data_IF_087980358856
#
_entry.id   IF_087980358856
#
_cell.length_a   1.000
_cell.length_b   1.000
_cell.length_c   1.000
_cell.angle_alpha   90.00
_cell.angle_beta   90.00
_cell.angle_gamma   90.00
#
_symmetry.space_group_name_H-M   'P 1'
#
loop_
_entity.id
_entity.type
_entity.pdbx_description
1 polymer ?
#
# COMPACT_ATOMS: atom_id res chain seq x y z
N UNK A 1 -2.91 -11.92 -8.97
CA UNK A 1 -3.02 -12.40 -10.57
C UNK A 1 -1.98 -13.53 -10.27
N UNK A 2 -2.33 -15.16 -10.79
CA UNK A 2 -1.23 -16.25 -10.87
C UNK A 2 -0.63 -15.83 -11.89
N UNK A 3 0.69 -15.94 -11.96
CA UNK A 3 1.82 -16.56 -13.33
C UNK A 3 0.89 -17.56 -14.22
N UNK A 4 1.27 -17.46 -15.18
CA UNK A 4 0.51 -18.13 -16.25
C UNK A 4 1.20 -19.61 -16.09
N UNK A 5 0.67 -20.67 -16.15
CA UNK A 5 1.32 -22.00 -16.18
C UNK A 5 2.76 -22.24 -17.26
N UNK A 6 2.51 -21.67 -18.10
CA UNK A 6 3.97 -21.62 -18.94
C UNK A 6 4.75 -20.51 -18.73
N UNK A 7 4.63 -20.06 -17.65
CA UNK A 7 5.83 -18.88 -17.26
C UNK A 7 7.33 -19.29 -16.40
N UNK A 8 8.50 -19.14 -17.49
CA UNK A 8 9.39 -18.71 -16.42
C UNK A 8 9.68 -18.47 -14.91
N UNK A 9 8.44 -18.62 -14.20
CA UNK A 9 8.81 -17.99 -12.96
C UNK A 9 8.34 -19.75 -11.60
N UNK A 10 7.40 -20.63 -13.00
CA UNK A 10 7.42 -21.93 -11.78
C UNK A 10 8.75 -22.92 -12.31
N UNK A 11 9.18 -23.35 -10.92
CA UNK A 11 9.67 -24.32 -11.31
C UNK A 11 9.47 -25.51 -12.56
N UNK A 12 10.76 -25.97 -13.14
CA UNK A 12 10.56 -26.78 -14.32
C UNK A 12 9.28 -28.21 -14.21
N UNK A 13 9.77 -28.56 -13.34
CA UNK A 13 8.39 -29.90 -12.59
C UNK A 13 7.49 -29.06 -12.49
N UNK A 14 6.92 -28.06 -12.30
CA UNK A 14 5.66 -27.19 -11.97
C UNK A 14 5.01 -26.40 -13.06
N UNK A 15 5.66 -26.76 -14.29
CA UNK A 15 5.21 -25.37 -15.25
C UNK A 15 4.47 -26.62 -16.42
N UNK A 16 3.64 -25.51 -17.51
CA UNK A 16 3.06 -26.07 -18.43
C UNK A 16 1.89 -27.15 -17.90
N UNK A 17 2.15 -28.38 -18.94
CA UNK A 17 0.89 -29.23 -18.87
C UNK A 17 0.97 -30.03 -17.37
N UNK A 18 2.45 -29.57 -16.64
CA UNK A 18 2.22 -30.43 -15.08
C UNK A 18 2.08 -29.46 -14.17
N UNK A 19 1.47 -28.02 -14.55
CA UNK A 19 1.01 -27.19 -13.54
C UNK A 19 -0.17 -26.91 -12.90
N UNK A 20 -0.68 -27.27 -11.80
CA UNK A 20 -2.47 -27.44 -11.22
C UNK A 20 -2.06 -25.88 -10.13
N UNK A 21 -3.47 -25.70 -10.26
CA UNK A 21 -3.84 -24.39 -9.53
C UNK A 21 -3.46 -24.45 -7.81
N UNK A 22 -3.46 -25.21 -7.41
CA UNK A 22 -3.13 -25.36 -6.06
C UNK A 22 -1.61 -25.21 -5.79
N UNK A 23 -0.74 -24.75 -6.76
CA UNK A 23 0.64 -24.33 -6.87
C UNK A 23 1.06 -22.95 -6.39
N UNK A 24 -0.09 -22.19 -7.27
CA UNK A 24 -0.27 -20.90 -6.53
C UNK A 24 -0.22 -20.56 -5.24
N UNK A 25 -0.82 -21.47 -4.46
CA UNK A 25 -0.77 -21.29 -3.44
C UNK A 25 0.57 -21.94 -2.39
N UNK A 26 1.36 -22.50 -2.76
CA UNK A 26 2.45 -23.04 -2.43
C UNK A 26 3.28 -22.02 -2.71
N UNK A 27 3.41 -21.51 -3.55
CA UNK A 27 4.23 -19.81 -3.57
C UNK A 27 4.06 -18.94 -3.22
N UNK A 28 2.91 -18.59 -2.61
CA UNK A 28 2.26 -17.32 -2.48
C UNK A 28 3.05 -16.55 -1.14
N UNK A 29 3.61 -15.52 -1.62
CA UNK A 29 4.15 -14.62 -0.34
C UNK A 29 5.81 -14.98 -0.53
N UNK A 30 6.05 -15.76 -1.36
CA UNK A 30 7.43 -15.88 -2.14
C UNK A 30 7.96 -15.11 -2.89
N UNK A 31 9.33 -14.90 -2.75
CA UNK A 31 10.51 -14.06 -3.13
C UNK A 31 10.42 -14.58 -4.89
N UNK A 32 10.05 -15.63 -5.39
CA UNK A 32 9.88 -15.52 -6.85
C UNK A 32 8.55 -14.75 -7.44
N UNK A 33 7.74 -14.68 -6.91
CA UNK A 33 6.53 -13.75 -6.91
C UNK A 33 6.65 -12.55 -6.95
N UNK A 34 7.62 -12.35 -5.97
CA UNK A 34 7.78 -11.02 -5.60
C UNK A 34 7.94 -9.82 -6.51
N UNK A 35 7.31 -8.73 -6.51
CA UNK A 35 7.84 -7.81 -7.44
C UNK A 35 8.77 -6.86 -7.33
N UNK A 36 9.65 -6.82 -6.13
CA UNK A 36 10.60 -6.47 -5.77
C UNK A 36 12.01 -7.57 -5.94
N UNK A 37 11.77 -8.40 -6.38
CA UNK A 37 12.83 -9.29 -6.89
C UNK A 37 12.83 -9.58 -8.09
N UNK A 38 14.13 -9.54 -8.76
CA UNK A 38 14.53 -9.92 -10.20
C UNK A 38 15.57 -10.89 -10.13
N UNK A 39 15.46 -11.92 -11.53
CA UNK A 39 16.52 -12.90 -11.24
C UNK A 39 18.12 -11.84 -12.00
N UNK A 40 19.21 -12.32 -10.91
CA UNK A 40 20.23 -12.04 -11.09
C UNK A 40 21.06 -11.79 -12.32
N UNK A 41 22.26 -10.86 -12.51
CA UNK A 41 22.61 -11.34 -14.50
C UNK A 41 22.96 -12.79 -15.03
N UNK A 42 22.75 -12.99 -16.25
CA UNK A 42 22.52 -14.23 -16.51
C UNK A 42 24.23 -14.92 -16.47
N UNK A 43 25.81 -13.93 -16.78
CA UNK A 43 26.30 -14.73 -15.98
C UNK A 43 26.50 -15.72 -15.20
N UNK A 44 26.10 -14.67 -14.12
CA UNK A 44 25.88 -15.54 -12.24
C UNK A 44 24.87 -16.90 -12.65
N UNK A 45 23.69 -16.51 -12.80
CA UNK A 45 22.81 -17.32 -12.72
C UNK A 45 23.22 -18.76 -13.69
N UNK A 46 24.30 -18.76 -14.99
CA UNK A 46 24.94 -20.07 -15.54
C UNK A 46 25.79 -20.08 -14.56
N UNK A 47 26.58 -19.87 -13.93
CA UNK A 47 27.84 -19.71 -12.87
C UNK A 47 27.12 -20.93 -11.45
N UNK A 48 26.16 -20.49 -10.98
CA UNK A 48 25.20 -21.15 -10.09
C UNK A 48 24.34 -22.56 -10.46
N UNK A 49 24.22 -22.46 -12.12
CA UNK A 49 23.59 -24.00 -12.43
C UNK A 49 24.42 -24.96 -12.97
N UNK A 50 26.14 -24.09 -12.96
CA UNK A 50 27.12 -25.16 -13.35
C UNK A 50 27.07 -25.64 -11.72
N UNK A 51 27.26 -24.90 -10.87
CA UNK A 51 28.00 -25.50 -9.50
C UNK A 51 26.21 -25.96 -8.78
N UNK A 52 25.67 -26.33 -9.11
CA UNK A 52 24.41 -27.22 -8.91
C UNK A 52 23.84 -26.24 -8.09
N UNK A 53 23.77 -24.69 -7.25
CA UNK A 53 23.54 -24.40 -6.52
C UNK A 53 22.31 -23.81 -6.65
N UNK A 54 21.07 -23.47 -5.87
CA UNK A 54 19.95 -23.00 -6.01
C UNK A 54 20.57 -21.97 -6.38
N UNK A 55 19.17 -21.15 -8.00
CA UNK A 55 19.39 -20.23 -8.08
C UNK A 55 18.74 -18.94 -7.54
N UNK A 56 19.79 -18.07 -7.38
CA UNK A 56 19.26 -16.46 -6.60
C UNK A 56 18.33 -15.84 -6.86
N UNK A 57 17.84 -15.12 -6.27
CA UNK A 57 17.25 -13.71 -6.76
C UNK A 57 17.77 -12.47 -5.73
N UNK A 58 17.54 -11.07 -6.92
CA UNK A 58 18.08 -9.65 -6.16
C UNK A 58 17.24 -9.28 -5.75
N UNK A 59 16.67 -8.82 -4.17
CA UNK A 59 15.60 -8.20 -3.80
C UNK A 59 15.91 -6.68 -3.63
N UNK A 60 15.41 -5.72 -4.15
CA UNK A 60 15.14 -4.46 -3.95
C UNK A 60 14.19 -3.47 -2.94
N UNK A 61 13.91 -4.50 -1.80
CA UNK A 61 13.29 -3.94 -0.84
C UNK A 61 13.26 -4.90 0.14
N UNK A 62 13.74 -5.76 0.35
CA UNK A 62 14.14 -6.73 1.42
C UNK A 62 13.75 -5.66 2.86
N UNK A 63 12.50 -6.82 3.94
CA UNK A 63 12.41 -5.89 5.38
C UNK A 63 13.35 -5.68 6.12
N UNK A 64 14.48 -6.52 5.98
CA UNK A 64 15.84 -6.36 7.09
C UNK A 64 16.79 -5.42 6.70
N UNK A 65 16.97 -5.19 5.36
CA UNK A 65 17.65 -3.84 4.38
C UNK A 65 17.11 -3.39 3.48
N UNK A 66 16.04 -2.72 3.66
CA UNK A 66 15.26 -1.81 2.73
C UNK A 66 16.45 -0.45 2.01
N UNK A 67 16.37 -0.24 0.92
CA UNK A 67 17.04 0.12 0.36
C UNK A 67 18.18 -0.33 -0.49
N UNK A 68 19.21 -1.74 -0.52
CA UNK A 68 19.96 -2.75 -0.23
C UNK A 68 19.80 -3.50 -1.08
N UNK A 69 20.52 -3.85 -2.54
CA UNK A 69 20.35 -5.04 -3.47
C UNK A 69 20.87 -6.55 -2.55
N UNK A 70 19.89 -7.37 -1.80
CA UNK A 70 20.37 -8.72 -1.08
C UNK A 70 19.88 -9.27 -2.07
N UNK A 71 20.96 -10.48 -2.18
CA UNK A 71 20.21 -11.71 -2.51
C UNK A 71 19.57 -12.61 -1.51
N UNK A 72 18.84 -13.09 -2.53
CA UNK A 72 17.41 -14.10 -1.58
C UNK A 72 17.42 -15.37 -2.55
N UNK A 73 16.57 -16.11 -1.60
CA UNK A 73 16.26 -17.24 -2.60
C UNK A 73 15.04 -17.23 -3.09
N UNK A 74 14.77 -17.98 -4.12
CA UNK A 74 13.04 -18.09 -4.46
C UNK A 74 12.10 -18.40 -3.62
N UNK A 75 12.33 -19.39 -2.57
CA UNK A 75 11.12 -19.96 -1.68
C UNK A 75 11.58 -19.05 -0.39
N UNK A 76 12.42 -18.32 -0.40
CA UNK A 76 12.07 -17.08 1.08
C UNK A 76 10.49 -16.35 0.55
N UNK A 77 10.28 -16.26 1.78
CA UNK A 77 8.80 -15.56 2.27
C UNK A 77 9.26 -14.17 3.08
N UNK A 78 8.79 -13.32 2.50
CA UNK A 78 9.25 -12.16 2.23
C UNK A 78 7.89 -10.95 3.39
N UNK A 79 8.04 -10.26 4.61
CA UNK A 79 7.18 -9.50 4.74
C UNK A 79 6.90 -8.14 3.88
N UNK A 80 7.77 -7.68 2.77
CA UNK A 80 7.49 -6.78 2.00
C UNK A 80 7.30 -7.54 0.75
N UNK A 81 6.73 -8.76 0.69
CA UNK A 81 5.95 -9.27 -0.62
C UNK A 81 4.86 -8.73 -0.65
N UNK A 82 4.99 -8.37 -2.02
CA UNK A 82 4.08 -7.51 -3.21
C UNK A 82 4.28 -8.66 -4.82
N UNK A 83 3.02 -9.14 -5.08
CA UNK A 83 3.00 -9.89 -6.13
C UNK A 83 3.08 -9.14 -7.50
N UNK A 84 4.17 -10.05 -8.15
CA UNK A 84 3.88 -9.04 -9.42
C UNK A 84 2.83 -9.14 -10.25
N UNK A 85 2.70 -8.27 -10.87
CA UNK A 85 1.41 -7.86 -12.02
C UNK A 85 1.91 -9.23 -13.21
N UNK A 86 1.13 -10.17 -13.30
CA UNK A 86 1.18 -11.04 -14.54
C UNK A 86 -0.28 -10.27 -15.76
N UNK A 87 -0.03 -9.92 -16.90
CA UNK A 87 -0.99 -9.65 -17.41
C UNK A 87 -1.40 -11.07 -18.02
N UNK A 88 -2.36 -11.37 -18.44
CA UNK A 88 -2.96 -12.63 -19.05
C UNK A 88 -1.85 -12.18 -20.80
N UNK A 89 -1.65 -13.38 -21.91
CA UNK A 89 -1.54 -12.96 -22.88
C UNK A 89 -2.75 -12.77 -23.75
N UNK A 90 -2.62 -11.82 -24.30
CA UNK A 90 -3.52 -10.56 -25.08
C UNK A 90 -3.73 -11.90 -25.76
N UNK A 91 -5.58 -12.68 -26.04
CA UNK A 91 -5.99 -13.37 -27.26
C UNK A 91 -6.02 -12.57 -28.50
N UNK A 92 -5.77 -13.52 -29.74
CA UNK A 92 -5.62 -12.63 -30.58
C UNK A 92 -6.72 -12.52 -31.33
N UNK A 93 -7.40 -11.07 -30.84
CA UNK A 93 -8.96 -10.48 -30.80
C UNK A 93 -8.55 -9.11 -32.13
N UNK A 94 -8.29 -9.18 -33.52
CA UNK A 94 -8.85 -8.61 -34.43
C UNK A 94 -8.31 -7.33 -34.61
N UNK A 95 -6.89 -7.06 -35.74
CA UNK A 95 -6.74 -5.85 -36.02
C UNK A 95 -8.55 -4.97 -36.83
N UNK A 96 -8.06 -3.39 -35.66
CA UNK A 96 -8.38 -2.62 -36.10
C UNK A 96 -8.81 -1.28 -34.63
N UNK A 97 -8.38 -0.36 -35.00
CA UNK A 97 -8.19 0.49 -34.16
C UNK A 97 -6.88 0.74 -33.11
N UNK A 98 -5.89 1.56 -34.21
CA UNK A 98 -4.65 2.09 -33.61
C UNK A 98 -4.67 2.43 -32.60
N UNK A 99 -4.20 1.49 -31.48
CA UNK A 99 -3.99 1.50 -30.05
C UNK A 99 -2.94 2.23 -30.24
N UNK A 100 -2.70 3.12 -29.80
CA UNK A 100 -0.84 4.55 -28.96
C UNK A 100 -0.65 2.93 -27.84
N UNK A 101 -0.02 2.31 -28.20
CA UNK A 101 1.27 1.79 -27.28
C UNK A 101 1.20 2.84 -25.88
N UNK A 102 0.67 2.23 -25.45
CA UNK A 102 1.29 2.57 -23.90
C UNK A 102 3.10 2.30 -23.91
N UNK A 103 3.69 2.95 -24.14
CA UNK A 103 5.11 2.50 -23.69
C UNK A 103 5.28 2.26 -22.64
N UNK A 104 5.26 1.29 -22.14
CA UNK A 104 6.04 0.99 -20.68
C UNK A 104 7.53 2.04 -20.82
N UNK A 105 7.95 3.15 -20.00
CA UNK A 105 9.13 3.56 -19.88
C UNK A 105 10.22 3.35 -19.55
N UNK A 106 10.74 2.79 -20.50
CA UNK A 106 11.96 2.12 -20.41
C UNK A 106 12.67 3.76 -20.91
N UNK A 107 13.32 5.03 -19.37
CA UNK A 107 13.93 5.49 -19.70
C UNK A 107 13.41 6.39 -19.44
N UNK A 108 12.70 6.35 -17.81
CA UNK A 108 12.15 7.78 -17.14
C UNK A 108 12.93 7.90 -15.75
N UNK A 109 13.18 6.12 -15.31
CA UNK A 109 13.50 6.34 -13.63
C UNK A 109 14.97 6.70 -13.57
N UNK A 110 15.45 7.55 -12.39
CA UNK A 110 17.01 7.64 -12.28
C UNK A 110 17.75 6.61 -10.92
N UNK A 111 18.78 6.85 -10.81
CA UNK A 111 19.11 6.62 -9.24
C UNK A 111 19.94 7.30 -8.91
N UNK A 112 20.25 7.62 -7.77
CA UNK A 112 20.77 9.04 -6.71
C UNK A 112 21.76 8.21 -5.55
N UNK A 113 22.78 8.66 -5.55
CA UNK A 113 23.60 7.43 -4.75
C UNK A 113 23.49 8.50 -3.51
N UNK A 114 23.55 7.24 -2.58
CA UNK A 114 23.21 8.13 -1.04
C UNK A 114 24.66 8.02 -0.13
N UNK A 115 25.35 6.74 -0.37
CA UNK A 115 26.46 6.12 -0.13
C UNK A 115 26.68 4.64 0.67
N UNK A 116 27.37 4.61 0.96
CA UNK A 116 26.79 2.58 1.99
C UNK A 116 26.53 2.10 0.65
N UNK A 117 26.41 2.26 -0.60
CA UNK A 117 25.58 0.82 -1.73
C UNK A 117 24.14 1.35 -1.85
N UNK A 118 23.69 1.99 -0.86
CA UNK A 118 22.42 2.63 -1.14
C UNK A 118 21.52 3.91 -2.30
N UNK A 119 20.62 3.51 -2.82
CA UNK A 119 20.27 4.85 -4.05
C UNK A 119 19.19 4.75 -3.52
N UNK A 120 18.85 6.10 -3.91
CA UNK A 120 17.31 6.44 -4.38
C UNK A 120 16.59 6.26 -5.85
N UNK A 121 15.82 6.40 -6.22
CA UNK A 121 14.63 5.93 -7.16
C UNK A 121 14.11 7.36 -7.99
N UNK A 122 14.41 8.51 -8.65
CA UNK A 122 13.88 9.00 -8.74
C UNK A 122 13.31 9.11 -10.51
N UNK A 123 12.19 10.07 -10.87
CA UNK A 123 11.98 10.33 -12.01
C UNK A 123 12.52 10.80 -12.67
N UNK A 124 13.28 11.06 -13.62
CA UNK A 124 13.97 11.33 -15.30
C UNK A 124 13.99 13.20 -14.80
N UNK A 125 13.05 13.44 -15.06
CA UNK A 125 12.12 15.32 -14.85
C UNK A 125 12.73 15.50 -13.62
N UNK A 126 13.13 14.76 -12.34
CA UNK A 126 13.46 15.34 -11.30
C UNK A 126 14.86 14.94 -11.12
N UNK A 127 16.15 14.41 -11.74
CA UNK A 127 16.83 13.92 -11.72
C UNK A 127 17.93 14.98 -11.50
N UNK A 128 17.87 15.96 -13.10
CA UNK A 128 18.68 16.94 -12.86
C UNK A 128 18.95 17.87 -11.94
N UNK A 129 17.76 18.39 -11.24
CA UNK A 129 17.54 18.99 -10.41
C UNK A 129 18.20 18.22 -8.59
N UNK A 130 17.87 17.62 -8.44
CA UNK A 130 17.98 16.30 -7.41
C UNK A 130 19.42 15.91 -7.21
N UNK A 131 20.20 16.04 -8.52
CA UNK A 131 21.60 15.76 -8.40
C UNK A 131 22.61 16.17 -8.31
N UNK A 132 21.99 17.89 -7.93
CA UNK A 132 22.82 19.33 -7.27
C UNK A 132 23.49 18.87 -5.90
N UNK A 133 22.22 17.83 -5.18
CA UNK A 133 22.32 17.92 -3.59
C UNK A 133 23.29 16.78 -3.37
N UNK A 134 24.00 16.84 -1.94
CA UNK A 134 24.47 15.58 -1.38
C UNK A 134 23.56 15.02 -0.41
N UNK A 135 23.03 13.89 -1.27
CA UNK A 135 22.27 13.24 0.04
C UNK A 135 22.72 11.78 0.66
N UNK A 136 21.59 11.51 1.56
CA UNK A 136 22.18 10.56 2.76
C UNK A 136 21.43 9.71 3.03
N UNK A 137 21.37 8.41 3.25
CA UNK A 137 20.82 7.66 4.13
C UNK A 137 20.00 8.23 5.69
N UNK A 138 19.15 8.19 5.97
CA UNK A 138 18.18 8.31 7.17
C UNK A 138 17.21 7.42 7.40
N UNK A 139 17.67 6.39 8.46
CA UNK A 139 16.42 5.60 9.01
C UNK A 139 15.96 6.17 10.11
N UNK A 140 14.72 5.88 9.87
CA UNK A 140 13.30 6.25 10.75
C UNK A 140 12.68 5.18 10.89
N UNK A 141 12.53 3.96 11.86
CA UNK A 141 12.05 2.54 12.20
C UNK A 141 12.44 2.14 10.92
N UNK A 142 11.63 1.04 10.20
CA UNK A 142 12.20 -0.06 9.38
C UNK A 142 12.47 1.02 8.13
N UNK A 143 12.02 1.85 7.70
CA UNK A 143 12.17 2.67 6.73
C UNK A 143 13.28 3.63 6.32
N UNK A 144 14.04 3.52 5.60
CA UNK A 144 15.26 4.37 5.20
C UNK A 144 14.35 5.75 4.50
N UNK A 145 14.63 6.64 4.14
CA UNK A 145 14.78 7.78 3.56
C UNK A 145 15.84 8.49 2.83
N UNK A 146 15.36 9.06 1.96
CA UNK A 146 16.78 10.29 1.34
C UNK A 146 16.81 11.66 1.98
N UNK A 147 17.84 11.90 2.84
CA UNK A 147 17.61 13.11 3.30
C UNK A 147 18.94 14.48 2.74
N UNK A 148 18.77 15.23 2.70
CA UNK A 148 20.22 15.88 2.52
C UNK A 148 19.62 17.45 3.60
N UNK A 149 20.67 18.50 3.84
CA UNK A 149 21.24 19.58 4.66
C UNK A 149 20.80 20.90 3.56
N UNK A 150 20.03 21.16 3.48
CA UNK A 150 19.61 22.42 2.46
C UNK A 150 19.70 24.06 3.89
N UNK A 151 20.82 25.02 3.89
CA UNK A 151 20.62 26.04 4.78
C UNK A 151 20.44 26.22 5.83
N UNK A 152 21.33 25.03 6.34
CA UNK A 152 21.41 24.48 7.91
C UNK A 152 19.91 23.59 8.26
N UNK A 153 19.29 23.05 7.51
CA UNK A 153 17.96 22.20 7.56
C UNK A 153 17.98 21.25 7.15
N UNK A 154 17.40 20.35 7.74
CA UNK A 154 17.31 18.61 7.03
C UNK A 154 16.17 18.70 6.50
N UNK A 155 16.21 18.34 4.93
CA UNK A 155 15.06 18.00 3.47
C UNK A 155 15.31 16.61 3.26
N UNK A 156 14.14 16.12 3.25
CA UNK A 156 13.99 15.18 2.69
C UNK A 156 13.38 14.75 0.90
N UNK A 157 13.90 14.18 0.35
CA UNK A 157 13.96 14.02 -1.22
C UNK A 157 12.53 13.74 -1.70
N UNK A 158 11.72 13.07 -0.82
CA UNK A 158 10.17 13.19 -1.25
C UNK A 158 9.44 14.97 -0.79
N UNK A 159 10.27 15.11 0.14
CA UNK A 159 9.24 17.05 0.09
C UNK A 159 9.91 17.64 -0.71
N UNK A 160 10.84 17.78 -1.03
CA UNK A 160 11.70 18.41 -2.07
C UNK A 160 10.70 18.34 -3.62
N UNK A 161 10.52 16.72 -3.51
CA UNK A 161 9.19 16.68 -4.82
C UNK A 161 7.86 17.23 -4.66
N UNK A 162 7.81 17.02 -4.04
CA UNK A 162 5.98 17.38 -3.67
C UNK A 162 5.87 18.23 -3.13
N UNK A 163 6.40 19.38 -2.52
CA UNK A 163 6.38 20.52 -1.82
C UNK A 163 4.92 20.62 -1.21
N UNK A 164 5.10 19.77 -0.34
CA UNK A 164 3.29 20.01 0.65
C UNK A 164 3.34 21.19 1.23
N UNK A 165 2.38 21.45 1.77
CA UNK A 165 1.65 22.67 2.80
C UNK A 165 2.39 22.12 3.81
N UNK A 166 2.25 23.25 5.15
CA UNK A 166 2.46 23.18 6.41
C UNK A 166 1.25 21.93 6.70
N UNK A 167 1.90 21.14 7.91
CA UNK A 167 0.60 20.14 8.40
C UNK A 167 0.70 19.14 7.21
N UNK A 168 1.06 18.85 6.60
CA UNK A 168 0.82 17.79 5.06
C UNK A 168 2.14 17.00 5.20
N UNK A 169 1.97 15.60 5.18
CA UNK A 169 2.85 14.62 5.01
C UNK A 169 3.43 14.10 3.60
N UNK A 170 4.25 13.76 3.67
CA UNK A 170 4.51 13.08 1.68
C UNK A 170 4.31 11.58 2.34
N UNK A 171 3.33 10.40 1.87
CA UNK A 171 3.44 9.23 2.14
C UNK A 171 3.94 8.63 0.66
N UNK A 172 4.49 7.07 1.18
CA UNK A 172 5.12 6.49 -0.47
C UNK A 172 4.19 5.61 -0.20
N UNK A 173 3.45 5.25 -1.37
CA UNK A 173 2.26 4.18 -1.70
C UNK A 173 3.17 2.96 -1.67
N UNK A 174 4.35 2.61 -1.61
CA UNK A 174 4.84 1.22 -1.64
C UNK A 174 5.59 0.96 -0.34
N UNK A 175 5.58 2.04 0.64
CA UNK A 175 5.98 2.15 1.67
C UNK A 175 7.77 2.44 1.78
N UNK A 176 8.20 2.07 0.73
CA UNK A 176 9.45 2.25 0.84
C UNK A 176 9.97 3.84 0.35
N UNK A 177 10.54 4.33 1.69
CA UNK A 177 11.59 5.58 1.63
C UNK A 177 12.38 5.77 0.56
N UNK A 178 13.20 5.48 0.04
CA UNK A 178 13.75 5.06 -1.36
C UNK A 178 13.19 5.54 -2.69
N UNK A 179 11.97 4.71 -2.70
CA UNK A 179 11.53 5.07 -4.03
C UNK A 179 10.92 6.34 -4.06
N UNK A 180 11.38 7.50 -4.52
CA UNK A 180 10.88 9.06 -4.44
C UNK A 180 10.42 9.04 -5.93
N UNK A 181 9.65 8.46 -7.17
CA UNK A 181 9.24 8.62 -8.06
C UNK A 181 7.94 9.21 -8.02
N UNK A 182 7.05 10.26 -8.30
CA UNK A 182 5.97 10.57 -8.14
C UNK A 182 4.74 9.59 -8.68
N UNK A 183 4.89 9.23 -8.82
CA UNK A 183 3.86 7.51 -9.06
C UNK A 183 3.76 6.88 -7.73
N UNK A 184 4.54 7.42 -6.71
CA UNK A 184 4.82 6.55 -5.60
C UNK A 184 4.83 7.77 -4.23
N UNK A 185 4.28 8.65 -4.58
CA UNK A 185 4.38 9.48 -3.82
C UNK A 185 3.13 10.09 -3.67
N UNK A 186 2.39 10.33 -2.63
CA UNK A 186 0.80 11.42 -2.19
C UNK A 186 0.63 12.36 -1.11
N UNK A 187 0.25 13.24 -0.94
CA UNK A 187 0.15 14.48 -0.35
C UNK A 187 -0.89 13.58 1.11
N UNK A 188 -0.60 13.46 2.11
CA UNK A 188 -1.67 12.98 3.18
C UNK A 188 -1.86 13.52 4.05
N UNK A 189 -2.61 13.61 5.33
CA UNK A 189 -2.47 13.88 6.84
C UNK A 189 -1.71 12.85 7.63
N UNK A 190 -1.42 12.90 8.57
CA UNK A 190 -0.64 11.51 9.58
C UNK A 190 -1.82 10.82 9.50
N UNK A 191 -3.40 10.87 10.14
CA UNK A 191 -4.24 9.82 9.92
C UNK A 191 -4.30 8.94 8.98
N UNK A 192 -4.08 9.34 7.20
CA UNK A 192 -3.81 8.91 5.92
C UNK A 192 -2.43 8.17 5.62
N UNK A 193 -1.90 8.53 6.59
CA UNK A 193 -0.27 8.24 6.35
C UNK A 193 -0.30 7.14 7.15
N UNK A 194 -1.10 6.32 8.60
CA UNK A 194 -1.22 5.70 9.55
C UNK A 194 -1.94 4.71 9.16
N UNK A 195 -3.01 4.88 8.11
CA UNK A 195 -3.80 4.03 7.62
C UNK A 195 -2.98 3.19 6.02
N UNK A 196 -1.63 3.34 6.11
CA UNK A 196 -1.27 2.60 5.16
C UNK A 196 0.01 2.41 5.69
N UNK A 197 0.40 1.85 6.90
CA UNK A 197 0.94 1.17 7.57
C UNK A 197 0.84 -0.47 7.79
N UNK A 198 2.25 -0.89 7.25
CA UNK A 198 2.23 -2.38 6.36
C UNK A 198 2.18 -3.45 7.87
N UNK A 199 2.24 -4.59 8.01
CA UNK A 199 2.72 -5.53 8.91
C UNK A 199 3.69 -5.24 9.92
N UNK A 200 3.48 -4.90 11.00
CA UNK A 200 3.98 -5.37 12.14
C UNK A 200 4.24 -6.40 12.88
N UNK A 201 4.68 -8.01 12.52
CA UNK A 201 4.90 -8.94 12.98
C UNK A 201 3.19 -9.79 13.17
N UNK A 202 3.25 -10.47 13.52
CA UNK A 202 2.16 -11.25 13.49
C UNK A 202 2.18 -12.93 13.47
N UNK A 203 0.88 -13.77 13.93
CA UNK A 203 0.44 -15.11 13.12
C UNK A 203 0.27 -15.16 11.58
N UNK A 204 0.50 -13.85 11.01
CA UNK A 204 -0.19 -14.20 9.57
C UNK A 204 0.71 -13.21 8.90
N UNK A 205 0.81 -13.89 7.43
CA UNK A 205 1.93 -12.83 6.66
C UNK A 205 0.98 -11.56 6.08
N UNK A 206 -0.55 -11.70 6.72
CA UNK A 206 -1.28 -10.14 6.19
C UNK A 206 -1.52 -9.64 7.40
N UNK A 207 -1.33 -8.08 7.05
CA UNK A 207 -2.27 -6.95 7.64
C UNK A 207 -3.25 -7.09 8.38
N UNK A 208 -3.74 -7.14 9.57
CA UNK A 208 -4.59 -7.19 10.25
C UNK A 208 -5.83 -8.48 10.31
N UNK A 209 -5.05 -9.79 9.81
CA UNK A 209 -5.26 -11.36 10.27
C UNK A 209 -4.40 -11.98 11.19
N UNK A 210 -4.99 -12.78 11.76
CA UNK A 210 -4.31 -13.55 13.27
C UNK A 210 -5.34 -14.73 13.49
N UNK A 211 -4.58 -15.46 13.72
CA UNK A 211 -4.44 -17.19 13.98
C UNK A 211 -5.22 -17.13 15.47
N UNK A 212 -6.76 -17.56 15.46
CA UNK A 212 -7.69 -17.74 16.86
C UNK A 212 -8.01 -19.31 16.53
N UNK A 213 -7.03 -20.10 17.19
CA UNK A 213 -7.56 -21.38 17.41
C UNK A 213 -7.37 -22.24 16.22
N UNK A 214 -8.60 -23.07 15.57
CA UNK A 214 -7.83 -23.79 13.87
C UNK A 214 -8.34 -22.70 12.97
N UNK A 215 -9.04 -21.59 13.35
CA UNK A 215 -9.45 -20.32 12.19
C UNK A 215 -8.96 -19.00 12.10
N UNK A 216 -8.69 -18.24 11.15
CA UNK A 216 -8.21 -16.87 10.97
C UNK A 216 -9.42 -15.72 11.16
N UNK A 217 -8.84 -15.05 11.90
CA UNK A 217 -9.97 -13.97 12.31
C UNK A 217 -9.03 -12.25 11.74
N UNK A 218 -10.09 -11.89 10.60
CA UNK A 218 -9.71 -10.64 10.47
C UNK A 218 -10.26 -9.07 11.22
N UNK A 219 -9.55 -8.19 11.47
CA UNK A 219 -10.03 -7.04 11.99
C UNK A 219 -8.85 -5.83 11.43
N UNK A 220 -9.31 -4.61 12.09
CA UNK A 220 -8.99 -3.43 11.37
C UNK A 220 -9.47 -2.31 12.63
N UNK A 221 -8.36 -1.38 12.97
CA UNK A 221 -8.01 -0.74 13.47
C UNK A 221 -8.84 0.96 13.18
N UNK A 222 -9.60 1.57 13.54
CA UNK A 222 -10.66 2.60 13.28
C UNK A 222 -10.84 4.18 14.07
N UNK A 223 -10.52 4.88 14.12
CA UNK A 223 -10.47 6.38 15.40
C UNK A 223 -10.81 5.64 16.80
N UNK A 224 -9.68 4.68 16.45
CA UNK A 224 -9.75 4.02 18.04
C UNK A 224 -10.30 2.74 18.43
N UNK A 225 -10.74 2.47 17.67
CA UNK A 225 -11.84 1.46 17.85
C UNK A 225 -11.16 0.24 16.87
N UNK A 226 -11.39 -1.00 17.66
CA UNK A 226 -10.92 -2.80 16.86
C UNK A 226 -12.47 -2.81 16.18
N UNK A 227 -12.37 -2.81 14.93
CA UNK A 227 -13.39 -3.40 14.27
C UNK A 227 -13.12 -5.15 14.00
N UNK A 228 -14.36 -5.90 14.53
CA UNK A 228 -14.09 -7.11 14.44
C UNK A 228 -14.25 -7.30 12.76
N UNK A 229 -13.93 -7.76 11.72
CA UNK A 229 -14.85 -8.26 10.70
C UNK A 229 -14.56 -9.73 10.59
N UNK A 230 -14.77 -10.67 10.95
CA UNK A 230 -14.52 -12.13 10.73
C UNK A 230 -14.09 -13.18 11.23
N UNK A 231 -14.67 -13.87 11.35
CA UNK A 231 -13.43 -15.77 11.52
C UNK A 231 -13.71 -16.35 10.01
N UNK A 232 -12.75 -17.13 9.52
CA UNK A 232 -12.61 -18.09 8.27
C UNK A 232 -12.05 -18.95 8.45
N UNK A 233 -12.20 -19.70 7.36
CA UNK A 233 -11.20 -21.06 7.44
C UNK A 233 -10.23 -20.71 7.11
N UNK A 234 -9.42 -19.53 5.88
CA UNK A 234 -8.72 -19.28 4.95
C UNK A 234 -8.03 -17.97 5.47
N UNK A 235 -6.35 -17.62 5.71
CA UNK A 235 -5.79 -16.68 5.63
C UNK A 235 -5.97 -15.78 5.19
N UNK A 236 -6.35 -16.06 3.55
CA UNK A 236 -6.39 -15.42 2.36
C UNK A 236 -7.63 -14.87 2.30
N UNK A 237 -8.81 -15.65 2.95
CA UNK A 237 -9.85 -14.98 2.49
C UNK A 237 -10.40 -13.68 3.52
N UNK A 238 -10.04 -14.04 4.80
CA UNK A 238 -9.60 -13.31 5.66
C UNK A 238 -8.85 -11.71 5.42
N UNK A 239 -7.94 -11.77 4.89
CA UNK A 239 -7.07 -10.58 4.46
C UNK A 239 -7.56 -10.22 3.33
N UNK A 240 -8.59 -10.52 2.33
CA UNK A 240 -9.31 -9.83 1.31
C UNK A 240 -10.61 -9.45 2.10
N UNK A 241 -11.19 -9.72 3.18
CA UNK A 241 -12.19 -9.64 3.82
C UNK A 241 -11.76 -7.92 4.60
N UNK A 242 -10.91 -7.81 5.24
CA UNK A 242 -9.51 -7.21 5.84
C UNK A 242 -9.78 -5.89 4.59
N UNK A 243 -8.91 -6.08 3.25
CA UNK A 243 -9.02 -5.18 2.23
C UNK A 243 -10.19 -4.71 2.04
N UNK A 244 -10.97 -5.38 1.76
CA UNK A 244 -12.75 -4.64 1.30
C UNK A 244 -13.06 -3.48 2.53
N UNK A 245 -12.63 -3.87 3.73
CA UNK A 245 -13.17 -2.94 4.76
C UNK A 245 -12.09 -1.94 5.28
N UNK A 246 -10.64 -2.28 4.89
CA UNK A 246 -9.58 -1.11 4.94
C UNK A 246 -9.92 0.03 3.50
N UNK A 247 -10.36 0.00 2.60
CA UNK A 247 -11.05 0.36 1.37
C UNK A 247 -11.83 1.26 1.36
N UNK A 248 -12.93 0.46 2.08
CA UNK A 248 -14.46 1.08 2.75
C UNK A 248 -13.97 2.62 3.51
N UNK A 249 -12.87 2.24 4.46
CA UNK A 249 -12.97 3.37 5.76
C UNK A 249 -11.48 4.29 5.37
N UNK A 250 -10.91 3.69 4.14
CA UNK A 250 -9.47 4.93 4.41
C UNK A 250 -9.92 5.11 2.65
N UNK A 251 -9.93 4.58 2.11
CA UNK A 251 -9.97 5.18 -0.17
C UNK A 251 -8.99 4.59 -0.55
N UNK A 252 -8.08 5.51 -1.22
CA UNK A 252 -7.21 5.31 -1.83
C UNK A 252 -5.78 5.57 -0.55
N UNK A 253 -6.12 5.66 0.50
CA UNK A 253 -5.37 5.73 1.66
C UNK A 253 -4.42 3.83 2.35
N UNK A 254 -5.85 3.35 2.21
CA UNK A 254 -5.57 2.11 2.81
C UNK A 254 -4.47 1.29 2.20
N UNK A 255 -3.61 1.00 3.18
CA UNK A 255 -2.54 -0.18 3.00
C UNK A 255 -3.59 -1.60 2.69
N UNK A 256 -3.58 -1.85 1.14
CA UNK A 256 -4.27 -3.26 1.45
C UNK A 256 -3.01 -4.24 0.57
N UNK A 257 -3.55 -5.89 1.24
CA UNK A 257 -2.99 -7.05 1.22
C UNK A 257 -3.00 -7.40 -0.45
N UNK A 258 -4.27 -6.93 -0.94
CA UNK A 258 -4.27 -7.73 -2.66
C UNK A 258 -4.71 -6.05 -2.79
N UNK A 259 -3.31 -5.44 -3.38
CA UNK A 259 -3.60 -3.90 -4.33
C UNK A 259 -4.57 -4.38 -5.63
N UNK A 260 -4.35 -5.16 -5.83
CA UNK A 260 -4.36 -5.84 -7.55
C UNK A 260 -6.02 -6.02 -8.12
N UNK A 261 -7.00 -6.46 -6.28
CA UNK A 261 -8.81 -6.56 -6.58
C UNK A 261 -9.08 -5.87 -6.75
N UNK A 262 -8.53 -4.41 -6.54
CA UNK A 262 -9.68 -2.95 -6.59
C UNK A 262 -8.69 -1.91 -7.50
N UNK A 263 -8.15 -2.42 -8.61
CA UNK A 263 -7.58 -1.53 -9.83
C UNK A 263 -8.33 -1.79 -10.89
N UNK A 264 -9.86 -2.22 -11.02
CA UNK A 264 -10.47 -2.70 -11.81
C UNK A 264 -11.86 -1.85 -11.97
N UNK A 265 -12.07 -1.12 -11.06
CA UNK A 265 -13.15 -0.07 -10.56
C UNK A 265 -12.24 1.19 -10.97
N UNK A 266 -10.99 1.99 -10.89
CA UNK A 266 -10.19 3.12 -11.55
C UNK A 266 -10.16 3.45 -12.89
N UNK A 267 -10.63 2.07 -13.59
CA UNK A 267 -10.27 2.73 -15.15
C UNK A 267 -11.35 2.41 -15.58
N UNK A 268 -12.62 2.09 -14.88
CA UNK A 268 -14.25 1.99 -15.60
C UNK A 268 -14.54 3.63 -15.50
N UNK A 269 -14.32 4.52 -14.54
CA UNK A 269 -14.52 5.49 -14.01
C UNK A 269 -14.17 6.57 -14.77
N UNK A 270 -13.15 6.52 -15.94
CA UNK A 270 -12.70 7.77 -16.67
C UNK A 270 -12.72 8.00 -18.01
N UNK A 271 -14.15 6.67 -18.48
CA UNK A 271 -14.51 6.61 -19.55
C UNK A 271 -16.21 7.06 -19.90
N UNK A 272 -17.25 7.60 -18.89
CA UNK A 272 -18.44 7.61 -19.03
C UNK A 272 -18.75 9.07 -19.03
N UNK A 273 -18.63 10.17 -19.71
CA UNK A 273 -19.64 11.17 -20.10
C UNK A 273 -20.99 11.13 -20.10
N UNK A 274 -21.68 11.31 -19.31
CA UNK A 274 -23.25 12.20 -19.37
C UNK A 274 -24.00 11.22 -19.28
N UNK A 275 -24.41 11.03 -18.11
CA UNK A 275 -25.56 10.50 -17.51
C UNK A 275 -26.27 12.09 -17.40
N UNK A 276 -27.07 12.38 -18.11
CA UNK A 276 -27.89 13.56 -17.82
C UNK A 276 -29.06 13.32 -16.38
N UNK A 277 -28.80 14.34 -15.30
CA UNK A 277 -29.17 14.35 -14.15
C UNK A 277 -30.64 15.28 -15.24
N UNK A 278 -31.40 14.55 -15.08
CA UNK A 278 -32.75 15.13 -15.27
C UNK A 278 -33.81 15.70 -14.32
N UNK A 279 -33.03 17.13 -14.32
CA UNK A 279 -34.02 17.94 -13.31
C UNK A 279 -35.70 17.97 -13.38
N UNK A 280 -36.17 17.45 -12.68
CA UNK A 280 -37.83 17.47 -12.55
C UNK A 280 -37.97 18.72 -11.25
N UNK A 281 -38.24 19.97 -11.95
CA UNK A 281 -38.45 21.22 -11.17
C UNK A 281 -39.86 21.51 -11.80
N UNK A 282 -41.09 21.96 -11.53
CA UNK A 282 -41.96 22.60 -11.72
C UNK A 282 -43.17 21.97 -12.58
N UNK A 283 -44.52 21.72 -12.76
CA UNK A 283 -45.84 22.71 -12.67
C UNK A 283 -46.29 22.14 -12.11
N UNK A 284 -46.79 22.84 -10.58
CA UNK A 284 -48.06 24.03 -10.52
C UNK A 284 -49.45 22.89 -10.68
N UNK A 285 -50.28 22.91 -9.61
CA UNK A 285 -51.58 22.20 -9.73
C UNK A 285 -51.90 22.74 -8.48
N UNK A 286 -53.07 23.42 -8.34
CA UNK A 286 -53.88 24.10 -7.42
C UNK A 286 -54.43 23.27 -6.61
N UNK A 287 -54.89 23.93 -5.42
CA UNK A 287 -55.60 23.00 -4.33
C UNK A 287 -55.67 23.84 -2.87
N UNK A 288 -55.61 24.62 -2.28
CA UNK A 288 -55.93 24.88 -0.57
C UNK A 288 -57.10 24.56 -0.27
N UNK A 289 -57.36 25.09 1.19
CA UNK A 289 -56.92 24.19 2.13
C UNK A 289 -57.88 23.97 2.99
N UNK A 290 -57.68 23.08 4.35
CA UNK A 290 -58.11 22.67 5.71
C UNK A 290 -57.71 22.63 6.40
N UNK A 291 -56.78 23.42 7.76
CA UNK A 291 -57.08 23.01 8.74
C UNK A 291 -58.11 22.60 10.29
N UNK A 292 -57.84 22.20 10.76
CA UNK A 292 -57.63 22.44 12.36
C UNK A 292 -56.56 21.68 12.91
N UNK A 293 -56.02 21.55 14.04
CA UNK A 293 -56.16 22.44 15.26
C UNK A 293 -54.42 22.65 15.81
N UNK A 294 -53.67 23.33 16.51
CA UNK A 294 -53.12 23.23 18.20
C UNK A 294 -53.47 22.38 19.12
N UNK A 295 -53.24 21.61 20.34
CA UNK A 295 -52.61 22.42 21.28
C UNK A 295 -51.21 22.43 22.05
N UNK A 296 -50.03 23.41 21.66
CA UNK A 296 -49.32 23.68 23.15
C UNK A 296 -49.15 23.08 23.96
N UNK A 297 -47.51 23.23 25.21
CA UNK A 297 -47.08 22.99 26.17
C UNK A 297 -46.03 22.59 26.21
N UNK A 298 -45.01 24.05 25.51
CA UNK A 298 -44.59 24.41 27.30
C UNK A 298 -43.72 23.30 28.25
N UNK A 299 -42.64 23.55 28.06
CA UNK A 299 -41.49 23.14 29.11
C UNK A 299 -40.01 23.16 28.69
N UNK A 300 -39.24 24.15 30.31
CA UNK A 300 -38.07 24.63 29.85
C UNK A 300 -37.37 24.13 31.09
N UNK A 301 -35.82 24.25 31.21
CA UNK A 301 -34.89 24.18 32.03
C UNK A 301 -34.46 22.62 32.94
N UNK A 302 -33.48 22.59 33.70
CA UNK A 302 -32.42 23.19 33.70
C UNK A 302 -31.31 22.42 33.13
N UNK A 303 -30.00 22.87 32.62
CA UNK A 303 -28.68 22.70 32.66
C UNK A 303 -27.74 22.45 34.48
N UNK A 304 -27.57 21.38 34.80
CA UNK A 304 -26.55 21.32 35.78
C UNK A 304 -24.92 21.00 35.77
N UNK A 305 -24.50 22.34 36.05
CA UNK A 305 -22.70 22.01 36.21
C UNK A 305 -22.77 21.68 37.71
N UNK A 306 -21.74 20.55 37.39
CA UNK A 306 -21.17 20.26 38.94
C UNK A 306 -19.76 20.42 39.21
N UNK A 307 -18.90 21.03 39.96
CA UNK A 307 -17.93 22.29 40.39
C UNK A 307 -17.04 20.49 40.36
N UNK A 308 -15.66 21.13 40.48
CA UNK A 308 -14.42 20.86 40.97
C UNK A 308 -14.05 20.36 42.61
N UNK A 309 -13.94 19.34 42.70
CA UNK A 309 -13.76 19.04 43.85
C UNK A 309 -12.15 18.73 43.82
N UNK A 310 -10.94 19.47 44.66
CA UNK A 310 -9.56 19.24 44.50
C UNK A 310 -9.32 18.66 45.95
N UNK A 311 -8.38 17.64 45.75
CA UNK A 311 -7.68 17.04 47.44
C UNK A 311 -6.40 17.12 46.93
N UNK A 312 -5.58 18.50 47.56
CA UNK A 312 -4.36 17.86 47.58
C UNK A 312 -3.91 16.91 49.11
N UNK A 313 -2.83 16.59 49.28
CA UNK A 313 -2.43 16.09 50.81
C UNK A 313 -1.25 14.73 50.45
N UNK A 314 0.41 15.60 50.18
CA UNK A 314 1.20 14.82 50.64
C UNK A 314 1.36 14.44 51.36
N UNK A 315 2.61 13.94 52.14
CA UNK A 315 3.73 12.58 51.13
C UNK A 315 4.14 11.66 51.87
N UNK A 316 4.66 10.55 51.92
CA UNK A 316 5.11 9.95 52.70
C UNK A 316 6.65 8.94 51.98
N UNK A 317 7.16 9.17 53.28
CA UNK A 317 8.71 8.72 53.50
C UNK A 317 9.27 7.52 52.83
N UNK A 318 10.24 7.42 52.31
CA UNK A 318 11.26 6.22 52.01
C UNK A 318 11.96 5.69 53.12
N UNK A 319 12.69 4.84 53.05
CA UNK A 319 13.60 4.06 53.94
C UNK A 319 14.13 3.33 53.09
N UNK A 320 15.77 3.75 53.25
CA UNK A 320 16.92 2.76 52.86
C UNK A 320 16.50 1.66 51.78
#
# INVERSE_FOLDING_TARGET
MVPPPDSDVWPEQYRGKRWKSVYAILFAGRCQLCAYSCPLPKSRQLLDKWLGVTRRLLCTNHPDSAGELREVLPIDTCRNFKAKSWLPPRSRLGKRGRCVKKKEPEGEVRRIPLGRGLFALVDAADYERLSKYRWYASRHGPTVYARCRQKGKDTYMHRMIMRPRRGHIVDHIDGNGLNNRRCNLRVCTSRQNQANRGPCGGSSQFVGVFRNKDRWQAGIGYRGKSLYIGLFRDEVEAAKARDRKAYELHGQYAYLNFPEDFRSDAEKGAGGRGAKVRNASRRLGRGRPESPASPSGAGRIPVSTKKKKKIEGSPVDNPT
#
